data_IF_081145678257
#
_entry.id   IF_081145678257
#
_cell.length_a   1.000
_cell.length_b   1.000
_cell.length_c   1.000
_cell.angle_alpha   90.00
_cell.angle_beta   90.00
_cell.angle_gamma   90.00
#
_symmetry.space_group_name_H-M   'P 1'
#
loop_
_entity.id
_entity.type
_entity.pdbx_description
1 polymer ?
#
# COMPACT_ATOMS: atom_id res chain seq x y z
N UNK A 1 37.40 -1.97 -20.88
CA UNK A 1 38.32 -3.37 -20.92
C UNK A 1 37.09 -4.02 -21.76
N UNK A 2 38.41 -4.77 -22.91
CA UNK A 2 37.45 -5.67 -23.41
C UNK A 2 36.52 -6.86 -22.92
N UNK A 3 35.71 -7.11 -23.13
CA UNK A 3 34.52 -8.24 -22.62
C UNK A 3 35.47 -10.01 -23.15
N UNK A 4 35.39 -9.72 -24.03
CA UNK A 4 36.29 -11.25 -24.49
C UNK A 4 37.77 -11.13 -24.56
N UNK A 5 38.26 -12.93 -23.80
CA UNK A 5 40.02 -12.56 -23.81
C UNK A 5 40.43 -13.64 -24.71
N UNK A 6 39.15 -14.19 -25.46
CA UNK A 6 39.68 -15.65 -26.28
C UNK A 6 40.44 -16.96 -25.51
N UNK A 7 40.51 -16.56 -23.94
CA UNK A 7 41.19 -17.77 -23.32
C UNK A 7 39.99 -18.67 -22.89
N UNK A 8 39.18 -18.92 -23.22
CA UNK A 8 37.65 -20.02 -22.86
C UNK A 8 37.46 -20.51 -24.29
N UNK A 9 38.28 -20.57 -25.38
CA UNK A 9 38.12 -21.15 -26.90
C UNK A 9 38.67 -22.77 -26.97
N UNK A 10 39.26 -22.93 -26.42
CA UNK A 10 39.51 -24.26 -25.94
C UNK A 10 38.80 -25.02 -24.96
N UNK A 11 38.06 -24.36 -24.72
CA UNK A 11 36.47 -25.32 -23.95
C UNK A 11 36.78 -25.40 -22.17
N UNK A 12 37.80 -24.35 -22.05
CA UNK A 12 38.12 -24.22 -20.48
C UNK A 12 37.81 -23.10 -19.91
N UNK A 13 37.80 -23.06 -18.82
CA UNK A 13 37.22 -21.56 -17.66
C UNK A 13 38.33 -21.26 -16.50
N UNK A 14 38.58 -20.51 -15.99
CA UNK A 14 39.29 -20.34 -14.51
C UNK A 14 38.05 -19.76 -13.54
N UNK A 15 38.00 -20.77 -12.66
CA UNK A 15 37.39 -20.58 -11.27
C UNK A 15 37.82 -19.27 -10.34
N UNK A 16 36.80 -18.95 -9.68
CA UNK A 16 37.56 -17.73 -8.66
C UNK A 16 39.01 -17.69 -8.37
N UNK A 17 39.36 -18.91 -7.99
CA UNK A 17 40.73 -19.19 -7.41
C UNK A 17 41.73 -19.42 -8.72
N UNK A 18 41.43 -18.78 -9.24
CA UNK A 18 42.39 -18.79 -10.62
C UNK A 18 42.61 -20.21 -11.29
N UNK A 19 42.25 -21.75 -10.96
CA UNK A 19 42.57 -23.31 -11.12
C UNK A 19 41.47 -22.98 -12.42
N UNK A 20 42.04 -23.41 -13.51
CA UNK A 20 41.51 -23.45 -14.83
C UNK A 20 40.59 -25.27 -14.64
N UNK A 21 39.46 -25.39 -15.28
CA UNK A 21 38.53 -26.28 -14.78
C UNK A 21 37.78 -26.70 -16.91
N UNK A 22 37.76 -27.43 -17.16
CA UNK A 22 36.44 -27.52 -18.25
C UNK A 22 35.56 -26.98 -17.74
N UNK A 23 34.95 -26.35 -19.14
CA UNK A 23 33.43 -25.67 -18.99
C UNK A 23 32.47 -26.70 -18.63
N UNK A 24 32.46 -27.90 -19.01
CA UNK A 24 31.53 -29.16 -18.56
C UNK A 24 31.65 -29.56 -17.28
N UNK A 25 32.52 -29.17 -16.29
CA UNK A 25 32.94 -29.13 -15.06
C UNK A 25 31.87 -29.39 -14.51
N UNK A 26 31.22 -30.09 -13.57
CA UNK A 26 29.62 -30.11 -12.18
C UNK A 26 29.76 -28.15 -11.61
N UNK A 27 30.83 -28.26 -10.92
CA UNK A 27 30.80 -26.93 -10.91
C UNK A 27 30.41 -25.68 -11.50
N UNK A 28 31.04 -25.73 -12.75
CA UNK A 28 30.76 -24.72 -14.00
C UNK A 28 29.09 -24.78 -14.39
N UNK A 29 28.66 -26.12 -14.28
CA UNK A 29 27.30 -26.14 -14.62
C UNK A 29 26.00 -25.72 -13.71
N UNK A 30 26.59 -25.88 -12.28
CA UNK A 30 25.76 -25.64 -10.94
C UNK A 30 25.93 -23.61 -11.08
N UNK A 31 26.76 -23.45 -10.72
CA UNK A 31 26.67 -21.89 -10.71
C UNK A 31 25.82 -21.17 -12.34
N UNK A 32 26.58 -21.90 -13.65
CA UNK A 32 25.57 -21.52 -14.71
C UNK A 32 24.41 -21.77 -14.53
N UNK A 33 23.60 -22.87 -13.84
CA UNK A 33 22.43 -22.63 -13.69
C UNK A 33 21.81 -21.64 -13.16
N UNK A 34 22.41 -21.66 -11.98
CA UNK A 34 22.33 -20.49 -11.14
C UNK A 34 22.34 -19.32 -11.50
N UNK A 35 22.39 -18.92 -12.63
CA UNK A 35 22.97 -17.71 -13.24
C UNK A 35 21.63 -17.36 -14.01
N UNK A 36 21.26 -18.71 -15.07
CA UNK A 36 19.62 -18.33 -15.45
C UNK A 36 18.81 -18.11 -14.39
N UNK A 37 18.87 -18.95 -13.36
CA UNK A 37 17.83 -18.22 -12.66
C UNK A 37 17.89 -17.09 -12.43
N UNK A 38 19.16 -16.57 -12.30
CA UNK A 38 18.73 -15.76 -11.47
C UNK A 38 18.36 -14.65 -12.73
N UNK A 39 18.62 -14.60 -14.38
CA UNK A 39 18.34 -13.89 -15.52
C UNK A 39 16.73 -14.20 -15.55
N UNK A 40 15.89 -14.98 -15.22
CA UNK A 40 14.39 -15.64 -14.83
C UNK A 40 13.99 -14.70 -13.95
N UNK A 41 14.88 -14.57 -12.68
CA UNK A 41 14.42 -13.86 -11.70
C UNK A 41 14.46 -12.23 -12.48
N UNK A 42 14.99 -11.81 -12.99
CA UNK A 42 15.25 -10.41 -13.63
C UNK A 42 13.81 -10.24 -14.32
N UNK A 43 13.32 -11.21 -15.46
CA UNK A 43 12.02 -11.36 -16.28
C UNK A 43 11.11 -11.25 -14.83
N UNK A 44 10.42 -11.86 -14.25
CA UNK A 44 9.93 -11.94 -12.76
C UNK A 44 9.67 -9.92 -12.24
N UNK A 45 10.67 -10.20 -11.85
CA UNK A 45 10.90 -8.30 -11.55
C UNK A 45 9.93 -7.44 -12.46
N UNK A 46 10.30 -7.62 -13.50
CA UNK A 46 9.42 -6.63 -14.43
C UNK A 46 8.16 -6.64 -14.47
N UNK A 47 7.45 -7.96 -14.08
CA UNK A 47 5.94 -7.59 -14.47
C UNK A 47 5.07 -7.90 -13.29
N UNK A 48 5.73 -8.73 -11.76
CA UNK A 48 5.56 -8.64 -10.82
C UNK A 48 4.88 -7.50 -10.16
N UNK A 49 3.83 -7.52 -9.42
CA UNK A 49 2.94 -6.29 -8.89
C UNK A 49 3.24 -6.14 -7.45
N UNK A 50 3.26 -7.16 -6.79
CA UNK A 50 3.75 -6.73 -5.19
C UNK A 50 4.64 -6.26 -4.86
N UNK A 51 4.56 -5.18 -3.92
CA UNK A 51 5.75 -4.36 -4.02
C UNK A 51 6.98 -5.15 -3.07
N UNK A 52 6.16 -6.01 -1.82
CA UNK A 52 7.37 -7.10 -0.69
C UNK A 52 7.71 -8.10 -1.77
N UNK A 53 7.01 -8.26 -2.70
CA UNK A 53 7.53 -10.01 -3.62
C UNK A 53 8.49 -9.26 -4.41
N UNK A 54 8.44 -8.46 -5.04
CA UNK A 54 9.74 -7.16 -5.75
C UNK A 54 10.86 -7.09 -4.82
N UNK A 55 10.78 -6.66 -3.36
CA UNK A 55 11.67 -6.60 -2.80
C UNK A 55 12.15 -7.56 -2.21
N UNK A 56 11.59 -8.85 -1.97
CA UNK A 56 12.13 -10.00 -1.59
C UNK A 56 12.78 -10.97 -2.99
N UNK A 57 12.61 -10.62 -4.85
CA UNK A 57 12.72 -10.96 -5.64
C UNK A 57 14.33 -10.38 -5.84
N UNK A 58 14.63 -9.08 -5.69
CA UNK A 58 15.90 -8.43 -5.37
C UNK A 58 16.52 -8.68 -5.19
N UNK A 59 16.36 -9.49 -3.72
CA UNK A 59 17.18 -10.02 -2.74
C UNK A 59 17.76 -10.99 -3.09
N UNK A 60 16.84 -12.15 -3.11
CA UNK A 60 17.33 -13.14 -4.02
C UNK A 60 18.10 -12.96 -5.31
N UNK A 61 18.09 -12.00 -5.94
CA UNK A 61 18.90 -12.06 -6.78
C UNK A 61 20.57 -11.93 -6.60
N UNK A 62 20.44 -10.99 -5.76
CA UNK A 62 21.82 -10.61 -5.13
C UNK A 62 22.01 -12.01 -4.19
N UNK A 63 21.51 -12.85 -3.48
CA UNK A 63 21.77 -13.52 -2.75
C UNK A 63 22.11 -14.67 -4.00
N UNK A 64 21.94 -14.83 -4.85
CA UNK A 64 22.19 -15.67 -5.94
C UNK A 64 23.76 -15.33 -6.57
N UNK A 65 23.85 -14.30 -6.41
CA UNK A 65 25.22 -13.89 -7.24
C UNK A 65 26.32 -14.11 -6.43
N UNK A 66 25.89 -13.97 -5.37
CA UNK A 66 27.34 -13.98 -4.35
C UNK A 66 27.48 -15.69 -4.01
N UNK A 67 26.07 -16.62 -3.75
CA UNK A 67 26.11 -17.99 -4.04
C UNK A 67 26.34 -18.37 -5.20
N UNK A 68 26.64 -17.68 -6.12
CA UNK A 68 27.28 -18.36 -7.56
C UNK A 68 29.04 -18.18 -7.46
N UNK A 69 29.64 -17.07 -6.75
CA UNK A 69 30.71 -16.63 -6.44
C UNK A 69 31.04 -17.67 -5.25
N UNK A 70 30.82 -18.27 -4.37
CA UNK A 70 30.78 -19.11 -3.31
C UNK A 70 31.16 -20.18 -3.99
N UNK A 71 30.11 -20.92 -5.11
CA UNK A 71 30.25 -21.98 -5.39
C UNK A 71 31.82 -22.12 -6.76
N UNK A 72 31.99 -20.87 -7.08
CA UNK A 72 33.56 -20.31 -7.95
C UNK A 72 34.48 -20.56 -6.91
N UNK A 73 34.58 -20.81 -5.70
CA UNK A 73 35.41 -20.11 -4.73
C UNK A 73 36.21 -21.41 -4.17
N UNK A 74 36.94 -22.70 -4.68
CA UNK A 74 37.72 -23.75 -3.94
C UNK A 74 38.50 -23.71 -2.88
N UNK A 75 38.23 -24.11 -1.95
CA UNK A 75 39.32 -24.08 -0.83
C UNK A 75 38.97 -22.95 -0.08
N UNK A 76 37.95 -21.83 -0.59
CA UNK A 76 38.16 -20.69 0.23
C UNK A 76 37.52 -21.02 2.24
N UNK A 77 38.06 -20.58 3.07
CA UNK A 77 36.81 -21.27 4.61
C UNK A 77 35.97 -19.51 4.61
N UNK A 78 36.88 -18.38 4.02
CA UNK A 78 36.01 -17.23 4.28
C UNK A 78 35.41 -16.65 3.07
N UNK A 79 34.83 -16.21 2.30
CA UNK A 79 34.28 -15.53 1.08
C UNK A 79 35.10 -14.43 1.31
N UNK A 80 35.79 -14.18 0.02
CA UNK A 80 37.20 -13.49 -0.27
C UNK A 80 36.53 -11.92 -0.17
N UNK A 81 35.00 -11.56 -0.40
CA UNK A 81 34.93 -10.24 0.25
C UNK A 81 34.10 -10.27 1.52
N UNK A 82 34.21 -9.57 2.83
CA UNK A 82 33.45 -9.57 3.80
C UNK A 82 32.07 -9.19 3.78
N UNK A 83 31.03 -10.14 2.70
CA UNK A 83 29.53 -10.15 2.56
C UNK A 83 29.05 -10.90 2.58
N UNK A 84 27.58 -10.79 2.84
CA UNK A 84 26.90 -11.72 3.56
C UNK A 84 26.67 -13.21 2.39
N UNK A 85 27.50 -14.23 3.22
CA UNK A 85 26.76 -15.52 2.52
C UNK A 85 25.22 -16.01 3.11
N UNK A 86 24.89 -16.53 1.79
CA UNK A 86 23.07 -17.46 2.65
C UNK A 86 23.41 -18.32 3.96
N UNK A 87 22.52 -17.30 4.66
CA UNK A 87 22.30 -17.55 5.83
C UNK A 87 20.84 -18.61 6.50
N UNK A 88 20.84 -18.67 7.64
CA UNK A 88 19.46 -19.14 8.27
C UNK A 88 18.50 -18.10 8.12
N UNK A 89 18.69 -16.95 8.09
CA UNK A 89 17.57 -15.71 8.14
C UNK A 89 17.22 -15.48 6.81
N UNK A 90 18.18 -15.72 5.94
CA UNK A 90 17.44 -15.65 4.79
C UNK A 90 16.71 -16.90 4.22
N UNK A 91 16.98 -18.32 4.67
CA UNK A 91 15.92 -19.25 4.29
C UNK A 91 14.22 -19.00 5.52
N UNK A 92 14.74 -17.99 6.28
CA UNK A 92 13.35 -17.83 7.01
C UNK A 92 12.45 -16.53 6.47
N UNK A 93 13.33 -15.96 5.55
CA UNK A 93 12.53 -14.88 5.06
C UNK A 93 11.83 -15.44 3.67
N UNK A 94 12.51 -16.86 2.85
CA UNK A 94 11.54 -17.31 1.91
C UNK A 94 10.00 -17.95 2.48
N UNK A 95 10.44 -19.00 3.55
CA UNK A 95 9.49 -19.34 4.89
C UNK A 95 7.75 -18.49 4.76
N UNK A 96 8.89 -16.81 5.57
CA UNK A 96 7.94 -15.93 6.02
C UNK A 96 7.21 -15.32 4.41
N UNK A 97 7.51 -15.66 3.38
CA UNK A 97 6.92 -15.02 2.43
C UNK A 97 5.90 -16.23 1.92
N UNK A 98 6.44 -17.63 2.07
CA UNK A 98 5.29 -18.34 1.80
C UNK A 98 3.98 -18.45 2.56
N UNK A 99 4.14 -17.94 3.74
CA UNK A 99 3.33 -18.12 4.40
C UNK A 99 2.23 -17.13 4.18
N UNK A 100 3.22 -15.94 4.23
CA UNK A 100 2.04 -14.59 3.83
C UNK A 100 1.57 -14.74 2.76
N UNK A 101 2.11 -15.06 1.37
CA UNK A 101 1.82 -15.37 0.55
C UNK A 101 -0.04 -16.67 0.28
N UNK A 102 0.53 -17.88 1.18
CA UNK A 102 -0.35 -18.12 0.97
C UNK A 102 -1.86 -18.27 1.94
N UNK A 103 -1.44 -17.38 2.61
CA UNK A 103 -2.71 -17.07 3.51
C UNK A 103 -4.02 -15.82 3.08
N UNK A 104 -3.43 -15.49 2.20
CA UNK A 104 -4.30 -14.27 1.45
C UNK A 104 -4.82 -15.22 0.32
N UNK A 105 -4.39 -16.68 -0.11
CA UNK A 105 -5.24 -17.09 -1.07
C UNK A 105 -5.90 -18.46 -0.77
N UNK A 106 -7.28 -18.78 -1.65
CA UNK A 106 -7.96 -19.66 -1.45
C UNK A 106 -7.16 -20.95 -1.51
N UNK A 107 -7.50 -21.96 -1.12
CA UNK A 107 -6.44 -23.78 -0.66
C UNK A 107 -7.03 -24.50 -1.94
N UNK A 108 -6.11 -24.39 -1.82
CA UNK A 108 -6.06 -25.62 -3.36
C UNK A 108 -5.47 -27.33 -3.17
N UNK A 109 -6.56 -27.79 -3.26
CA UNK A 109 -6.60 -29.49 -3.20
C UNK A 109 -6.01 -30.32 -3.93
N UNK A 110 -5.46 -29.65 -4.89
CA UNK A 110 -4.74 -30.32 -6.47
C UNK A 110 -3.83 -29.58 -6.72
N UNK A 111 -3.13 -30.37 -7.89
CA UNK A 111 -2.56 -29.61 -9.21
C UNK A 111 -2.86 -28.55 -9.54
N UNK A 112 -2.15 -27.67 -9.66
CA UNK A 112 -2.44 -26.21 -10.30
C UNK A 112 -1.70 -26.28 -11.77
N UNK A 113 -2.26 -25.73 -12.87
CA UNK A 113 -0.78 -25.46 -14.08
C UNK A 113 -0.89 -24.35 -13.80
N UNK A 114 0.64 -24.38 -14.17
CA UNK A 114 1.38 -23.11 -14.21
C UNK A 114 1.03 -21.52 -14.79
N UNK A 115 0.88 -20.86 -13.99
CA UNK A 115 0.36 -19.51 -14.54
C UNK A 115 -1.09 -19.64 -15.39
N UNK A 116 -1.65 -18.36 -14.87
CA UNK A 116 -2.96 -17.61 -15.09
C UNK A 116 -2.67 -15.91 -15.80
N UNK A 117 -1.42 -15.86 -15.27
CA UNK A 117 -1.09 -14.62 -15.85
C UNK A 117 0.47 -14.40 -16.06
N UNK A 118 1.28 -13.12 -16.89
CA UNK A 118 2.43 -13.03 -16.93
C UNK A 118 3.13 -13.44 -15.88
N UNK A 119 2.32 -12.03 -15.12
CA UNK A 119 4.05 -12.42 -13.43
C UNK A 119 3.85 -14.07 -13.40
N UNK A 120 2.68 -15.07 -12.89
CA UNK A 120 2.75 -16.44 -12.38
C UNK A 120 3.17 -16.69 -13.48
N UNK A 121 3.15 -17.01 -14.42
CA UNK A 121 3.69 -17.68 -15.61
C UNK A 121 5.56 -17.96 -15.12
N UNK A 122 5.90 -15.89 -15.16
CA UNK A 122 7.40 -16.39 -15.60
C UNK A 122 8.02 -16.74 -13.95
N UNK A 123 7.12 -16.68 -12.86
CA UNK A 123 7.62 -17.07 -11.48
C UNK A 123 7.36 -18.59 -11.71
N UNK A 124 6.62 -19.49 -12.03
CA UNK A 124 6.58 -20.39 -12.27
C UNK A 124 7.81 -21.20 -13.15
N UNK A 125 7.80 -20.46 -13.88
CA UNK A 125 9.26 -20.73 -14.98
C UNK A 125 10.61 -21.07 -14.40
N UNK A 126 10.73 -19.56 -13.37
CA UNK A 126 11.65 -19.69 -12.67
C UNK A 126 11.61 -20.89 -11.57
N UNK A 127 10.70 -21.44 -10.70
CA UNK A 127 10.52 -22.35 -9.46
C UNK A 127 11.25 -23.60 -10.86
N UNK A 128 10.76 -24.26 -11.81
CA UNK A 128 11.11 -25.20 -12.66
C UNK A 128 12.86 -24.50 -12.64
N UNK A 129 13.41 -23.62 -13.01
CA UNK A 129 14.64 -23.28 -12.97
C UNK A 129 15.30 -23.57 -11.61
N UNK A 130 14.94 -23.04 -10.75
CA UNK A 130 15.10 -23.27 -9.11
C UNK A 130 15.22 -25.21 -8.71
N UNK A 131 14.26 -25.61 -9.46
CA UNK A 131 14.47 -27.09 -8.87
C UNK A 131 15.60 -27.61 -9.77
N UNK A 132 15.96 -27.07 -10.62
CA UNK A 132 16.86 -27.83 -12.14
C UNK A 132 18.46 -27.36 -11.16
N UNK A 133 18.46 -26.39 -10.72
CA UNK A 133 19.96 -25.57 -9.83
C UNK A 133 20.10 -26.42 -8.43
N UNK A 134 19.20 -26.99 -8.37
CA UNK A 134 18.63 -27.97 -6.71
C UNK A 134 19.59 -29.31 -7.25
N UNK A 135 18.94 -29.64 -8.23
CA UNK A 135 19.19 -31.24 -8.65
C UNK A 135 20.51 -31.23 -8.93
N UNK A 136 21.36 -29.84 -9.95
CA UNK A 136 23.19 -29.75 -10.02
C UNK A 136 23.69 -29.72 -8.93
N UNK A 137 23.04 -28.63 -7.92
CA UNK A 137 24.17 -28.72 -6.92
C UNK A 137 24.10 -29.77 -5.56
N UNK A 138 23.03 -31.08 -5.65
CA UNK A 138 22.51 -32.03 -5.22
C UNK A 138 23.99 -32.97 -5.94
N UNK A 139 23.61 -33.10 -7.03
CA UNK A 139 24.63 -33.73 -8.18
C UNK A 139 26.85 -33.36 -8.02
N UNK A 140 26.74 -31.91 -7.16
CA UNK A 140 28.01 -31.33 -7.18
C UNK A 140 28.20 -31.97 -5.56
N UNK A 141 27.42 -31.86 -4.63
CA UNK A 141 27.96 -32.08 -3.40
C UNK A 141 28.10 -34.03 -2.77
N UNK A 142 27.98 -34.11 -4.08
CA UNK A 142 28.69 -35.88 -4.04
C UNK A 142 29.74 -35.85 -4.00
N UNK A 143 30.64 -34.49 -5.14
CA UNK A 143 32.00 -34.94 -5.13
C UNK A 143 33.04 -34.41 -4.26
N UNK A 144 32.29 -32.87 -3.88
CA UNK A 144 33.01 -31.84 -3.27
C UNK A 144 32.07 -31.28 -1.94
N UNK A 145 32.70 -31.08 -0.47
CA UNK A 145 32.26 -30.57 0.12
C UNK A 145 31.18 -29.09 -0.26
N UNK A 146 29.68 -28.99 -0.09
CA UNK A 146 29.01 -27.88 -0.25
C UNK A 146 27.97 -27.57 1.18
N UNK A 147 28.05 -26.15 1.70
CA UNK A 147 27.46 -26.08 2.61
C UNK A 147 25.84 -26.53 2.91
N UNK A 148 25.48 -26.95 3.89
CA UNK A 148 23.83 -27.51 4.09
C UNK A 148 22.73 -26.66 4.02
N UNK A 149 23.31 -24.88 4.47
CA UNK A 149 22.31 -24.31 4.64
C UNK A 149 21.84 -23.47 2.40
N UNK A 150 23.12 -24.43 1.72
CA UNK A 150 22.70 -23.55 0.25
C UNK A 150 21.46 -24.86 -0.42
N UNK A 151 21.68 -26.46 -0.14
CA UNK A 151 20.66 -27.02 -0.40
C UNK A 151 19.16 -26.64 0.09
N UNK A 152 19.64 -26.07 1.25
CA UNK A 152 18.16 -25.95 1.96
C UNK A 152 17.72 -24.72 1.44
N UNK A 153 18.33 -23.48 1.05
CA UNK A 153 17.87 -22.27 0.37
C UNK A 153 17.12 -22.95 -1.29
N UNK A 154 17.55 -23.41 -2.03
CA UNK A 154 17.54 -23.79 -2.85
C UNK A 154 15.67 -24.52 -2.97
N UNK A 155 15.81 -25.55 -2.09
CA UNK A 155 14.90 -26.34 -2.22
C UNK A 155 13.44 -25.14 -1.25
N UNK A 156 13.65 -24.60 -0.38
CA UNK A 156 12.73 -22.96 -0.24
C UNK A 156 12.42 -22.15 -0.75
N UNK A 157 13.62 -21.99 -1.76
CA UNK A 157 13.29 -20.51 -2.86
C UNK A 157 12.15 -21.32 -3.88
N UNK A 158 12.31 -22.68 -4.28
CA UNK A 158 11.04 -23.63 -5.43
C UNK A 158 9.64 -23.56 -4.84
N UNK A 159 9.62 -23.45 -3.39
CA UNK A 159 8.22 -23.38 -2.75
C UNK A 159 8.13 -21.66 -2.31
N UNK A 160 8.62 -21.30 -2.24
CA UNK A 160 8.31 -19.30 -2.63
C UNK A 160 8.13 -18.73 -3.40
N UNK A 161 8.74 -19.50 -4.80
CA UNK A 161 8.41 -19.10 -5.88
C UNK A 161 7.04 -19.33 -6.28
N UNK A 162 6.59 -20.54 -5.88
CA UNK A 162 5.65 -21.08 -5.92
C UNK A 162 4.33 -20.43 -5.77
N UNK A 163 4.59 -20.12 -3.45
CA UNK A 163 3.74 -18.97 -3.21
C UNK A 163 3.42 -17.67 -3.75
N UNK A 164 4.68 -16.90 -4.42
CA UNK A 164 4.68 -15.67 -5.07
C UNK A 164 4.13 -15.77 -6.43
N UNK A 165 4.33 -17.11 -7.19
CA UNK A 165 3.44 -17.01 -8.75
C UNK A 165 1.93 -16.99 -8.63
N UNK A 166 1.73 -17.33 -7.28
CA UNK A 166 0.21 -17.87 -7.09
C UNK A 166 -0.50 -16.34 -6.68
N UNK A 167 0.16 -15.50 -5.89
CA UNK A 167 -0.30 -14.56 -5.05
C UNK A 167 0.00 -13.54 -6.60
N UNK A 168 1.04 -13.48 -7.15
CA UNK A 168 1.01 -12.38 -8.40
C UNK A 168 -0.37 -12.82 -9.63
N UNK A 169 -0.66 -14.33 -9.72
CA UNK A 169 -2.04 -14.31 -10.11
C UNK A 169 -2.81 -13.87 -10.04
N UNK A 170 -3.24 -14.23 -8.53
CA UNK A 170 -4.51 -13.38 -8.23
C UNK A 170 -4.76 -12.35 -7.71
N UNK A 171 -3.58 -11.27 -7.58
CA UNK A 171 -3.32 -9.63 -7.79
C UNK A 171 -3.78 -9.12 -9.47
N UNK A 172 -2.71 -9.93 -10.57
CA UNK A 172 -3.33 -9.30 -11.45
C UNK A 172 -4.84 -9.59 -12.50
N UNK A 173 -4.94 -10.82 -11.79
CA UNK A 173 -6.55 -11.19 -12.55
C UNK A 173 -7.51 -10.15 -11.25
N UNK A 174 -7.52 -10.02 -10.33
CA UNK A 174 -7.85 -9.11 -9.45
C UNK A 174 -8.28 -7.57 -9.98
N UNK A 175 -7.04 -7.49 -10.69
CA UNK A 175 -6.99 -6.03 -11.56
C UNK A 175 -7.66 -5.81 -12.34
N UNK A 176 -7.47 -6.91 -13.69
CA UNK A 176 -7.86 -7.08 -14.43
C UNK A 176 -10.00 -7.11 -14.35
N UNK A 177 -10.55 -7.40 -12.97
CA UNK A 177 -11.94 -7.74 -12.68
C UNK A 177 -11.99 -6.49 -12.62
N UNK A 178 -11.10 -5.73 -11.67
CA UNK A 178 -11.79 -4.75 -11.31
C UNK A 178 -12.05 -3.72 -12.76
N UNK A 179 -10.90 -3.62 -13.32
CA UNK A 179 -10.67 -2.86 -14.61
C UNK A 179 -11.68 -2.82 -15.35
N UNK A 180 -12.52 -3.84 -15.65
CA UNK A 180 -13.73 -4.66 -16.51
C UNK A 180 -14.41 -4.28 -15.84
N UNK A 181 -14.86 -4.30 -14.77
CA UNK A 181 -15.99 -3.87 -14.21
C UNK A 181 -16.35 -2.67 -14.03
N UNK A 182 -15.26 -1.46 -14.04
CA UNK A 182 -15.21 -0.16 -14.10
C UNK A 182 -15.43 -0.12 -15.46
N UNK A 183 -14.81 -0.57 -16.61
CA UNK A 183 -15.23 0.01 -17.92
C UNK A 183 -16.62 -0.28 -17.96
N UNK A 184 -17.30 -1.11 -17.80
CA UNK A 184 -18.36 -1.44 -17.46
C UNK A 184 -19.58 -0.95 -17.58
N UNK A 185 -19.24 -0.70 -16.02
CA UNK A 185 -20.35 0.43 -15.34
C UNK A 185 -20.04 1.67 -16.04
N UNK A 186 -18.99 2.22 -16.41
CA UNK A 186 -18.70 3.77 -16.97
C UNK A 186 -19.33 3.72 -18.50
N UNK A 187 -19.56 2.22 -19.07
CA UNK A 187 -20.30 2.23 -20.35
C UNK A 187 -21.57 2.22 -20.43
N UNK A 188 -22.10 2.00 -18.99
CA UNK A 188 -23.72 1.48 -19.04
C UNK A 188 -24.19 2.55 -18.41
N UNK A 189 -23.43 3.59 -18.02
CA UNK A 189 -23.73 5.30 -17.18
C UNK A 189 -23.85 5.82 -18.91
N UNK A 190 -24.40 6.25 -19.26
CA UNK A 190 -24.62 7.67 -20.31
C UNK A 190 -23.95 9.16 -20.16
N UNK A 191 -23.89 9.29 -18.90
CA UNK A 191 -22.90 10.45 -18.24
C UNK A 191 -21.54 9.69 -18.79
N UNK A 192 -21.10 10.46 -20.01
CA UNK A 192 -19.40 10.56 -19.65
C UNK A 192 -18.90 10.86 -18.31
N UNK A 193 -17.88 10.21 -18.38
CA UNK A 193 -17.07 10.61 -17.21
C UNK A 193 -16.98 11.91 -17.83
N UNK A 194 -17.27 13.30 -17.19
CA UNK A 194 -16.92 14.37 -17.09
C UNK A 194 -14.97 14.67 -17.73
N UNK A 195 -14.42 14.54 -18.57
CA UNK A 195 -13.40 14.81 -18.72
C UNK A 195 -13.38 16.25 -18.12
N UNK A 196 -11.54 16.22 -17.66
CA UNK A 196 -11.38 17.16 -16.60
C UNK A 196 -11.54 18.67 -17.25
N UNK A 197 -12.47 18.88 -18.25
CA UNK A 197 -13.25 20.26 -18.79
C UNK A 197 -13.01 21.09 -16.74
N UNK A 198 -12.49 21.75 -16.51
CA UNK A 198 -13.12 22.37 -15.25
C UNK A 198 -14.20 22.79 -15.42
N UNK A 199 -15.40 22.98 -14.27
CA UNK A 199 -16.47 24.03 -14.08
C UNK A 199 -15.02 24.77 -12.89
N UNK A 200 -14.64 25.88 -12.76
CA UNK A 200 -14.86 26.28 -11.50
C UNK A 200 -15.92 26.36 -11.10
N UNK A 201 -16.32 26.60 -9.34
CA UNK A 201 -17.21 27.47 -8.64
C UNK A 201 -17.86 26.17 -8.05
N UNK A 202 -18.25 25.38 -6.71
CA UNK A 202 -19.11 25.64 -5.87
C UNK A 202 -18.74 24.94 -4.70
N UNK A 203 -17.76 23.96 -4.60
CA UNK A 203 -17.32 22.98 -3.39
C UNK A 203 -16.06 24.02 -2.49
N UNK A 204 -15.91 23.79 -1.53
CA UNK A 204 -14.49 24.07 -1.06
C UNK A 204 -13.16 23.91 -1.40
N UNK A 205 -12.67 24.41 -1.77
CA UNK A 205 -11.29 24.10 -2.34
C UNK A 205 -10.25 24.22 -1.14
N UNK A 206 -9.15 23.85 -1.36
CA UNK A 206 -7.84 23.91 -0.52
C UNK A 206 -7.46 25.28 0.50
N UNK A 207 -7.77 26.60 -0.40
CA UNK A 207 -7.43 27.76 0.17
C UNK A 207 -8.65 28.10 1.28
N UNK A 208 -9.98 27.75 1.02
CA UNK A 208 -10.93 28.05 1.83
C UNK A 208 -11.01 27.24 2.94
N UNK A 209 -10.32 25.44 2.86
CA UNK A 209 -10.51 24.91 3.84
C UNK A 209 -9.35 25.28 4.82
N UNK A 210 -8.20 25.63 4.07
CA UNK A 210 -7.37 26.04 4.94
C UNK A 210 -7.28 27.76 5.74
N UNK A 211 -8.01 28.37 5.16
CA UNK A 211 -8.22 29.55 5.66
C UNK A 211 -9.52 29.76 6.67
N UNK A 212 -10.52 28.67 6.47
CA UNK A 212 -11.50 28.55 7.35
C UNK A 212 -10.37 27.83 9.02
N UNK A 213 -10.06 26.82 9.09
CA UNK A 213 -8.89 26.19 9.56
C UNK A 213 -8.78 27.12 10.40
N UNK A 214 -7.24 27.86 10.00
CA UNK A 214 -6.68 29.00 10.53
C UNK A 214 -7.41 29.84 11.58
N UNK A 215 -8.40 30.31 10.59
CA UNK A 215 -9.43 31.13 11.56
C UNK A 215 -9.86 30.85 12.39
N UNK A 216 -9.94 29.70 12.58
CA UNK A 216 -10.98 28.97 13.75
C UNK A 216 -9.81 28.74 14.38
N UNK A 217 -8.55 28.47 14.18
CA UNK A 217 -7.98 28.42 15.04
C UNK A 217 -7.24 29.37 15.99
N UNK A 218 -7.10 30.47 15.22
CA UNK A 218 -6.33 31.86 15.82
C UNK A 218 -7.64 32.57 16.65
N UNK A 219 -9.35 32.18 16.74
CA UNK A 219 -10.41 32.75 17.21
C UNK A 219 -10.18 31.66 18.37
N UNK A 220 -9.85 30.33 18.34
CA UNK A 220 -9.76 29.86 19.56
C UNK A 220 -8.32 29.79 20.66
N UNK A 221 -7.34 30.71 20.47
CA UNK A 221 -6.37 31.29 20.85
C UNK A 221 -6.69 32.26 22.06
N UNK A 222 -7.25 32.69 21.09
CA UNK A 222 -8.05 34.47 22.00
C UNK A 222 -8.78 33.93 23.18
N UNK A 223 -9.37 32.89 23.24
CA UNK A 223 -10.49 32.44 23.80
C UNK A 223 -9.74 31.11 25.10
N UNK A 224 -8.54 31.54 25.11
CA UNK A 224 -8.10 30.10 25.93
C UNK A 224 -8.50 28.65 25.90
N UNK A 225 -9.14 28.63 24.75
CA UNK A 225 -9.64 26.96 24.65
C UNK A 225 -9.24 26.18 23.31
N UNK A 226 -8.63 24.90 23.71
CA UNK A 226 -8.63 23.66 22.74
C UNK A 226 -9.92 23.26 21.89
N UNK A 227 -9.66 23.45 20.72
CA UNK A 227 -11.13 23.07 19.50
C UNK A 227 -10.54 21.90 18.71
N UNK A 228 -11.73 21.63 18.20
CA UNK A 228 -11.54 20.26 16.79
C UNK A 228 -12.14 21.22 16.34
N UNK A 229 -12.11 21.04 14.98
CA UNK A 229 -12.17 22.00 13.97
C UNK A 229 -12.73 20.73 12.95
N UNK A 230 -13.85 20.98 12.20
CA UNK A 230 -14.33 19.72 11.20
C UNK A 230 -14.46 20.76 9.80
N UNK A 231 -14.29 20.18 8.70
CA UNK A 231 -15.25 20.49 7.96
C UNK A 231 -15.62 18.83 6.90
N UNK A 232 -16.70 19.47 6.00
CA UNK A 232 -17.58 18.44 4.88
C UNK A 232 -17.64 19.36 3.87
N UNK A 233 -17.67 18.53 2.95
CA UNK A 233 -18.09 18.89 1.74
C UNK A 233 -19.41 19.04 1.59
N UNK A 234 -20.32 19.73 0.58
CA UNK A 234 -21.32 19.99 0.15
C UNK A 234 -22.68 18.52 0.45
N UNK A 235 -21.86 17.30 0.13
CA UNK A 235 -22.27 16.09 0.85
C UNK A 235 -22.43 15.46 1.83
N UNK A 236 -21.49 16.14 2.59
CA UNK A 236 -21.16 15.34 3.69
C UNK A 236 -20.04 14.65 3.75
N UNK A 237 -19.16 14.66 3.44
CA UNK A 237 -17.97 13.70 3.14
C UNK A 237 -17.08 14.83 3.68
N UNK A 238 -16.12 14.56 4.66
CA UNK A 238 -15.10 14.89 5.29
C UNK A 238 -14.33 15.27 4.81
N UNK A 239 -14.17 16.52 4.47
CA UNK A 239 -12.50 17.13 4.21
C UNK A 239 -11.18 17.39 4.90
N UNK A 240 -11.42 17.77 6.05
CA UNK A 240 -10.68 17.88 7.00
C UNK A 240 -10.54 17.68 8.28
N UNK A 241 -10.34 17.40 9.50
CA UNK A 241 -10.48 17.52 10.73
C UNK A 241 -9.05 17.86 11.62
N UNK A 242 -8.96 18.79 12.05
CA UNK A 242 -7.99 19.49 12.66
C UNK A 242 -8.28 19.23 14.29
N UNK A 243 -7.22 18.75 15.18
CA UNK A 243 -7.12 18.41 16.66
C UNK A 243 -6.16 19.46 16.91
N UNK A 244 -6.23 20.33 17.88
CA UNK A 244 -5.52 20.73 18.82
C UNK A 244 -5.04 20.12 19.54
N UNK A 245 -4.13 20.77 20.53
CA UNK A 245 -3.43 19.89 21.44
C UNK A 245 -4.34 19.84 22.93
N UNK A 246 -4.34 19.56 23.47
CA UNK A 246 -4.90 19.35 25.16
C UNK A 246 -6.43 19.83 24.80
N UNK A 247 -7.20 19.13 23.47
CA UNK A 247 -8.89 18.80 23.55
C UNK A 247 -9.38 17.63 23.87
N UNK A 248 -10.43 18.43 24.57
CA UNK A 248 -11.22 16.80 24.98
C UNK A 248 -11.52 15.87 24.10
N UNK A 249 -11.63 14.74 24.45
CA UNK A 249 -11.61 13.26 23.55
C UNK A 249 -12.70 13.08 22.29
N UNK A 250 -13.94 13.52 23.43
CA UNK A 250 -15.44 13.35 22.77
C UNK A 250 -15.56 14.58 21.45
N UNK A 251 -14.50 16.08 21.83
CA UNK A 251 -14.70 16.47 20.45
C UNK A 251 -14.15 16.02 19.40
N UNK A 252 -13.39 15.40 19.37
CA UNK A 252 -12.88 14.55 18.00
C UNK A 252 -14.20 13.36 17.39
N UNK A 253 -15.19 13.38 18.11
CA UNK A 253 -16.09 12.90 17.48
C UNK A 253 -17.02 13.84 17.24
N UNK A 254 -17.58 14.75 18.24
CA UNK A 254 -18.89 15.92 18.30
C UNK A 254 -18.57 16.38 17.09
N UNK A 255 -16.73 17.47 16.56
CA UNK A 255 -17.01 18.16 15.62
C UNK A 255 -17.43 17.74 14.46
N UNK A 256 -16.79 16.55 13.77
CA UNK A 256 -17.01 15.82 12.75
C UNK A 256 -18.87 15.87 12.53
N UNK A 257 -19.81 15.07 13.61
CA UNK A 257 -21.10 14.89 13.35
C UNK A 257 -21.46 16.52 13.32
N UNK A 258 -20.86 17.44 14.05
CA UNK A 258 -21.48 18.90 13.70
C UNK A 258 -21.55 19.50 12.45
N UNK A 259 -20.27 19.30 11.91
CA UNK A 259 -20.48 20.20 10.36
C UNK A 259 -21.18 18.95 9.67
N UNK A 260 -21.44 17.83 9.72
CA UNK A 260 -22.04 16.52 8.78
C UNK A 260 -23.85 17.14 9.53
N UNK A 261 -23.78 17.36 10.46
CA UNK A 261 -24.96 17.71 10.58
C UNK A 261 -25.82 18.69 9.79
N UNK A 262 -24.82 19.92 10.00
CA UNK A 262 -24.94 21.30 9.16
C UNK A 262 -25.28 21.49 7.97
N UNK A 263 -24.50 20.10 7.20
CA UNK A 263 -24.76 20.00 5.77
C UNK A 263 -26.09 19.20 5.48
N UNK A 264 -26.26 18.02 6.32
CA UNK A 264 -27.61 16.76 6.14
C UNK A 264 -28.52 17.80 6.31
N UNK A 265 -28.62 18.78 7.50
CA UNK A 265 -30.05 19.76 7.75
C UNK A 265 -29.89 20.84 7.30
N UNK A 266 -29.30 20.87 6.53
CA UNK A 266 -28.99 22.63 6.14
C UNK A 266 -29.32 23.89 6.99
N UNK A 267 -28.94 23.33 7.95
CA UNK A 267 -29.31 24.10 9.88
C UNK A 267 -28.11 24.26 10.17
N UNK A 268 -28.31 25.36 11.31
CA UNK A 268 -27.07 25.49 12.25
C UNK A 268 -27.46 24.95 13.25
N UNK A 269 -26.51 23.74 13.94
CA UNK A 269 -26.77 22.52 14.74
C UNK A 269 -27.65 23.25 15.80
N UNK A 270 -27.50 23.86 16.55
CA UNK A 270 -28.17 25.06 17.26
C UNK A 270 -29.50 25.35 17.19
N UNK A 271 -29.61 25.59 16.17
CA UNK A 271 -31.32 26.22 15.69
C UNK A 271 -32.08 24.45 15.76
N UNK A 272 -31.96 23.11 16.01
CA UNK A 272 -32.04 22.23 15.73
C UNK A 272 -32.82 21.23 17.13
N UNK A 273 -32.39 22.32 18.42
CA UNK A 273 -32.44 22.15 19.70
C UNK A 273 -33.85 22.09 19.97
N UNK A 274 -34.57 23.15 19.70
CA UNK A 274 -36.54 23.23 20.23
C UNK A 274 -37.11 22.26 19.25
N UNK A 275 -36.63 21.64 18.06
CA UNK A 275 -37.27 21.05 17.64
C UNK A 275 -37.20 19.54 17.78
N UNK A 276 -36.26 19.11 18.52
CA UNK A 276 -35.72 17.97 19.27
C UNK A 276 -36.25 17.47 20.75
N UNK A 277 -36.94 18.75 21.48
CA UNK A 277 -37.53 18.72 22.56
C UNK A 277 -38.54 17.28 22.87
N UNK A 278 -38.88 16.86 24.02
CA UNK A 278 -39.75 16.03 24.27
C UNK A 278 -41.37 16.48 24.00
N UNK A 279 -42.40 16.42 23.21
CA UNK A 279 -43.39 17.03 22.54
C UNK A 279 -43.19 17.31 20.93
N UNK A 280 -41.87 17.95 20.78
CA UNK A 280 -41.78 18.41 19.32
C UNK A 280 -41.68 17.96 18.11
N UNK A 281 -41.66 18.12 16.96
CA UNK A 281 -41.92 17.19 15.43
C UNK A 281 -40.71 16.79 15.06
N UNK A 282 -39.59 16.56 15.96
CA UNK A 282 -38.02 16.11 15.73
C UNK A 282 -37.95 15.39 16.68
N UNK A 283 -38.65 14.87 17.63
CA UNK A 283 -38.59 14.51 19.30
C UNK A 283 -37.51 13.01 18.70
N UNK A 284 -36.16 12.37 19.38
CA UNK A 284 -35.55 11.36 19.30
C UNK A 284 -34.93 11.18 17.86
N UNK A 285 -35.04 12.86 17.64
CA UNK A 285 -34.03 12.71 16.24
C UNK A 285 -32.40 12.14 16.12
N UNK A 286 -32.11 12.60 17.10
CA UNK A 286 -30.76 11.92 17.70
C UNK A 286 -30.35 10.49 17.75
N UNK A 287 -31.70 9.94 18.44
CA UNK A 287 -31.48 8.26 18.76
C UNK A 287 -31.75 7.68 17.56
N UNK A 288 -32.79 8.27 16.31
CA UNK A 288 -33.36 7.49 15.07
C UNK A 288 -32.09 7.61 14.51
N UNK A 289 -31.19 8.28 14.39
CA UNK A 289 -30.19 8.32 13.82
C UNK A 289 -28.55 8.00 13.84
N UNK A 290 -28.91 7.19 15.14
CA UNK A 290 -27.62 6.54 15.72
C UNK A 290 -26.52 7.30 15.99
N UNK A 291 -27.18 8.55 16.65
CA UNK A 291 -26.20 9.43 16.83
C UNK A 291 -25.42 10.07 16.49
N UNK A 292 -25.72 10.15 15.13
CA UNK A 292 -24.95 10.89 14.12
C UNK A 292 -25.51 12.51 13.48
N UNK A 293 -26.37 12.66 14.38
CA UNK A 293 -27.38 14.08 14.54
C UNK A 293 -26.94 14.58 15.44
N UNK A 294 -26.03 16.06 15.90
CA UNK A 294 -26.11 16.52 17.03
C UNK A 294 -26.99 18.01 16.95
N UNK A 295 -27.81 18.38 18.12
CA UNK A 295 -28.67 19.33 18.26
C UNK A 295 -28.22 20.58 19.22
N UNK A 296 -26.81 20.74 19.32
CA UNK A 296 -26.24 21.78 19.94
C UNK A 296 -25.06 22.43 19.14
N UNK A 297 -25.17 23.70 19.95
CA UNK A 297 -24.05 24.34 18.53
C UNK A 297 -22.89 24.38 18.84
N UNK A 298 -22.09 24.81 17.45
CA UNK A 298 -20.62 24.34 16.92
C UNK A 298 -20.95 24.45 15.74
N UNK A 299 -22.23 23.89 15.12
CA UNK A 299 -22.22 23.21 13.54
C UNK A 299 -22.43 23.93 12.84
N UNK A 300 -22.02 24.85 11.63
CA UNK A 300 -22.99 25.92 10.99
C UNK A 300 -22.84 24.97 9.23
N UNK A 301 -23.74 25.20 8.62
CA UNK A 301 -23.70 25.30 6.93
C UNK A 301 -23.00 26.62 6.64
N UNK A 302 -22.18 25.89 5.24
CA UNK A 302 -21.64 26.98 4.73
C UNK A 302 -22.15 27.56 3.01
N UNK A 303 -22.49 28.08 2.69
CA UNK A 303 -23.53 29.07 2.17
C UNK A 303 -21.73 29.89 1.11
N UNK A 304 -22.00 29.74 -0.45
CA UNK A 304 -21.26 30.38 -1.20
C UNK A 304 -22.42 31.02 -2.42
N UNK A 305 -22.79 32.42 -2.98
CA UNK A 305 -23.50 32.32 -3.73
C UNK A 305 -25.58 31.36 -3.75
N UNK A 306 -25.42 31.59 -2.47
CA UNK A 306 -26.79 30.68 -2.11
C UNK A 306 -27.10 28.97 -2.02
N UNK A 307 -25.66 28.76 -3.15
CA UNK A 307 -25.36 26.95 -3.34
C UNK A 307 -24.71 26.69 -1.58
N UNK A 308 -25.19 25.71 -1.28
CA UNK A 308 -24.25 24.45 -0.14
C UNK A 308 -23.09 24.48 -0.68
N UNK A 309 -21.84 24.86 -0.19
CA UNK A 309 -20.28 24.46 -0.50
C UNK A 309 -19.94 23.69 0.94
N UNK A 310 -20.77 22.94 1.93
CA UNK A 310 -19.88 22.14 2.97
C UNK A 310 -20.46 22.59 4.15
N UNK A 311 -19.95 22.22 5.45
CA UNK A 311 -19.95 22.23 7.18
C UNK A 311 -19.19 22.47 7.59
N UNK A 312 -19.51 23.40 8.81
CA UNK A 312 -18.01 23.74 9.76
C UNK A 312 -18.72 23.34 10.69
N UNK A 313 -17.74 22.58 11.70
CA UNK A 313 -18.15 21.80 12.90
C UNK A 313 -16.79 22.17 13.87
N UNK A 314 -17.28 23.03 14.97
CA UNK A 314 -16.13 23.10 16.16
C UNK A 314 -16.45 22.64 17.46
N UNK A 315 -15.79 21.75 18.36
CA UNK A 315 -15.94 21.35 19.11
C UNK A 315 -14.48 21.53 20.20
N UNK A 316 -15.25 22.02 21.61
CA UNK A 316 -13.44 21.68 22.81
C UNK A 316 -13.86 22.57 23.98
N UNK A 317 -14.89 23.46 23.81
CA UNK A 317 -15.37 24.83 24.81
C UNK A 317 -16.76 24.71 25.25
N UNK A 318 -17.60 25.84 25.84
CA UNK A 318 -18.97 25.55 25.66
C UNK A 318 -19.38 25.88 24.54
N UNK A 319 -20.62 25.54 24.12
CA UNK A 319 -21.55 25.72 23.17
C UNK A 319 -21.20 27.13 22.69
N UNK A 320 -21.37 28.39 23.66
CA UNK A 320 -21.07 29.37 23.02
C UNK A 320 -19.62 29.45 22.75
N UNK A 321 -18.89 29.45 22.89
CA UNK A 321 -17.29 29.54 22.62
C UNK A 321 -17.49 28.65 21.17
N UNK A 322 -17.60 27.54 21.31
CA UNK A 322 -17.87 26.64 20.11
C UNK A 322 -18.85 27.94 18.90
N UNK A 323 -19.58 28.16 19.15
CA UNK A 323 -20.12 28.86 18.15
C UNK A 323 -19.84 30.54 17.83
N UNK A 324 -19.47 30.93 18.99
CA UNK A 324 -18.63 32.04 18.45
C UNK A 324 -17.09 32.04 17.79
N UNK A 325 -16.01 30.82 17.87
CA UNK A 325 -15.08 30.43 17.20
C UNK A 325 -15.96 30.26 15.86
N UNK A 326 -16.88 29.40 15.09
CA UNK A 326 -17.24 29.19 14.11
C UNK A 326 -18.08 29.75 13.08
N UNK A 327 -18.61 31.28 14.10
CA UNK A 327 -19.04 32.21 13.25
C UNK A 327 -17.68 33.21 12.69
N UNK A 328 -16.55 33.53 14.22
CA UNK A 328 -15.12 33.87 13.53
C UNK A 328 -14.66 33.90 12.21
N UNK A 329 -14.68 32.10 11.75
CA UNK A 329 -13.93 31.77 10.79
C UNK A 329 -15.13 31.90 9.78
N UNK A 330 -16.33 31.38 9.92
CA UNK A 330 -17.40 31.97 8.63
C UNK A 330 -17.19 33.41 7.90
N UNK A 331 -17.59 34.20 9.00
CA UNK A 331 -17.21 35.56 8.75
C UNK A 331 -16.27 36.24 8.07
N UNK A 332 -15.41 36.11 8.09
CA UNK A 332 -13.93 36.45 7.73
C UNK A 332 -13.77 35.95 6.04
N UNK A 333 -14.51 34.63 5.69
CA UNK A 333 -14.33 34.42 4.45
C UNK A 333 -15.74 35.15 3.81
N UNK A 334 -16.80 35.41 4.07
CA UNK A 334 -17.54 35.84 3.44
C UNK A 334 -18.95 34.69 2.85
N UNK A 335 -18.97 33.44 3.93
CA UNK A 335 -19.73 32.65 3.91
C UNK A 335 -20.99 32.41 4.65
N UNK A 336 -21.71 33.81 4.29
CA UNK A 336 -23.20 33.72 5.57
C UNK A 336 -24.22 33.92 4.34
N UNK A 337 -25.28 33.67 4.41
CA UNK A 337 -26.70 32.85 4.19
C UNK A 337 -27.25 33.80 2.78
N UNK A 338 -27.86 32.77 2.36
CA UNK A 338 -29.30 32.91 2.05
C UNK A 338 -30.20 34.02 1.15
#
# INVERSE_FOLDING_TARGET
MSIYTKTGDAGTTALFTGQRVKKSHPRVETYGTLDELNAALSLCARVAQGEENLQLLDAIQHQLFYFSAELASEGIETPPCGRKSISETDIQALEHAVDRCMAQLPPVHGFILPGSTEAGSRLHFARTLARRCERRLTELAEQVPVRPVLLQYLNRLSDCLYALARDEDQRQTLQQTVQTVVARYLATTTEKPVAATQPASAGLGFSDVHQLVKLAVEAAMKLPIAVVVALADCHGNMIMTYRMPDTLLVSSELAPKKAWTAVAMKTATHQLSAAIQPGASLFQLEASTGGKVVSFGGGYPLWRDGQLVGGLGISGGSVEQDMHIAEAAISALHLRNE
#
